data_IF_156469657768
#
_entry.id   IF_156469657768
#
_cell.length_a   1.000
_cell.length_b   1.000
_cell.length_c   1.000
_cell.angle_alpha   90.00
_cell.angle_beta   90.00
_cell.angle_gamma   90.00
#
_symmetry.space_group_name_H-M   'P 1'
#
loop_
_entity.id
_entity.type
_entity.pdbx_description
1 polymer ?
#
# COMPACT_ATOMS: atom_id res chain seq x y z
N UNK A 1 16.82 1.79 5.99
CA UNK A 1 16.86 1.79 5.03
C UNK A 1 17.96 1.68 3.91
N UNK A 2 18.80 0.67 3.23
CA UNK A 2 19.86 0.96 2.49
C UNK A 2 19.64 1.52 1.06
N UNK A 3 18.45 1.10 0.71
CA UNK A 3 17.41 1.24 -0.69
C UNK A 3 15.94 0.96 -0.53
N UNK A 4 15.43 1.94 -1.75
CA UNK A 4 13.99 1.65 -1.72
C UNK A 4 13.83 2.06 -3.80
N UNK A 5 13.46 0.57 -3.71
CA UNK A 5 12.95 0.72 -5.36
C UNK A 5 11.24 0.61 -5.07
N UNK A 6 10.54 1.00 -6.23
CA UNK A 6 9.08 1.15 -6.53
C UNK A 6 9.17 0.40 -8.52
N UNK A 7 8.58 -1.18 -8.30
CA UNK A 7 8.82 -1.59 -9.48
C UNK A 7 10.12 -2.07 -10.24
N UNK A 8 11.37 -1.77 -9.11
CA UNK A 8 12.47 -2.17 -9.79
C UNK A 8 13.64 -1.03 -9.72
N UNK A 9 12.62 0.39 -9.73
CA UNK A 9 13.38 1.73 -10.25
C UNK A 9 13.57 2.02 -8.61
N UNK A 10 14.55 3.23 -8.67
CA UNK A 10 14.75 4.19 -7.39
C UNK A 10 13.36 5.13 -7.40
N UNK A 11 13.10 5.33 -6.18
CA UNK A 11 12.33 6.27 -5.96
C UNK A 11 12.86 7.92 -6.03
N UNK A 12 11.95 8.36 -7.03
CA UNK A 12 11.69 9.69 -7.18
C UNK A 12 11.02 10.68 -6.44
N UNK A 13 11.45 11.43 -5.85
CA UNK A 13 11.33 12.38 -5.12
C UNK A 13 10.15 13.49 -5.45
N UNK A 14 10.62 13.62 -6.56
CA UNK A 14 9.58 14.81 -6.99
C UNK A 14 8.70 14.44 -8.19
N UNK A 15 8.34 12.84 -7.98
CA UNK A 15 7.16 11.88 -8.55
C UNK A 15 6.08 11.68 -7.79
N UNK A 16 4.73 12.41 -7.89
CA UNK A 16 3.52 12.16 -7.70
C UNK A 16 3.30 10.29 -7.71
N UNK A 17 2.79 9.54 -6.22
CA UNK A 17 2.61 8.29 -6.32
C UNK A 17 1.27 7.75 -6.15
N UNK A 18 0.51 7.11 -6.48
CA UNK A 18 -1.05 6.62 -5.97
C UNK A 18 -1.00 5.72 -5.21
N UNK A 19 -1.15 5.95 -3.90
CA UNK A 19 -1.24 4.99 -2.74
C UNK A 19 -2.57 4.38 -2.47
N UNK A 20 -2.83 3.32 -2.28
CA UNK A 20 -4.39 2.49 -1.88
C UNK A 20 -4.14 2.28 -0.36
N UNK A 21 -4.95 2.56 0.81
CA UNK A 21 -4.83 2.46 2.05
C UNK A 21 -6.21 2.92 2.42
N UNK A 22 -6.32 2.33 4.05
CA UNK A 22 -7.34 2.77 4.72
C UNK A 22 -8.13 3.39 4.88
N UNK A 23 -9.00 4.49 5.34
CA UNK A 23 -9.18 5.43 5.72
C UNK A 23 -8.70 6.06 7.64
N UNK A 24 -8.72 5.03 8.16
CA UNK A 24 -7.89 5.20 9.36
C UNK A 24 -6.14 5.46 8.86
N UNK A 25 -5.39 4.85 8.25
CA UNK A 25 -4.18 5.66 7.75
C UNK A 25 -4.64 7.01 7.11
N UNK A 26 -5.66 7.20 6.24
CA UNK A 26 -5.35 8.65 5.69
C UNK A 26 -6.05 9.46 6.81
N UNK A 27 -6.68 9.48 7.96
CA UNK A 27 -6.80 10.28 8.72
C UNK A 27 -6.09 10.49 9.74
N UNK A 28 -4.47 10.00 9.15
CA UNK A 28 -3.97 10.15 10.42
C UNK A 28 -3.36 8.81 11.90
N UNK A 29 -4.26 7.31 11.46
CA UNK A 29 -4.43 6.75 12.70
C UNK A 29 -2.90 5.95 12.70
N UNK A 30 -2.15 5.41 13.43
CA UNK A 30 -0.35 4.93 13.82
C UNK A 30 0.19 5.73 13.04
N UNK A 31 -0.12 6.93 13.63
CA UNK A 31 1.24 8.25 13.15
C UNK A 31 1.40 8.32 12.13
N UNK A 32 0.30 8.22 10.82
CA UNK A 32 0.54 8.32 9.22
C UNK A 32 -0.17 9.26 8.75
N UNK A 33 0.36 10.64 9.99
CA UNK A 33 -0.01 12.25 9.42
C UNK A 33 0.24 12.68 8.19
N UNK A 34 1.44 11.94 7.50
CA UNK A 34 1.77 12.60 6.28
C UNK A 34 1.07 11.90 5.09
N UNK A 35 -0.04 11.10 5.04
CA UNK A 35 -1.51 11.32 4.24
C UNK A 35 -2.00 12.42 4.18
N UNK A 36 -1.77 13.27 5.29
CA UNK A 36 -2.87 14.39 5.53
C UNK A 36 -2.56 15.20 4.29
N UNK A 37 -1.33 15.54 3.49
CA UNK A 37 -0.32 16.67 3.06
C UNK A 37 -0.58 15.10 1.27
N UNK A 38 -1.65 14.68 1.52
CA UNK A 38 -1.64 13.94 -0.22
C UNK A 38 -2.29 15.03 -1.18
N UNK A 39 -2.04 15.18 -2.44
CA UNK A 39 -2.36 16.06 -3.51
C UNK A 39 -3.79 15.74 -3.45
N UNK A 40 -4.55 14.52 -3.64
CA UNK A 40 -6.16 14.26 -4.17
C UNK A 40 -6.13 12.88 -2.97
N UNK A 41 -7.65 13.06 -2.64
CA UNK A 41 -8.17 11.88 -1.86
C UNK A 41 -9.61 11.46 -2.75
N UNK A 42 -9.35 9.71 -3.33
CA UNK A 42 -10.18 9.10 -3.96
C UNK A 42 -11.10 8.16 -2.78
N UNK A 43 -12.23 8.65 -2.74
CA UNK A 43 -12.77 7.34 -1.41
C UNK A 43 -13.46 6.69 -2.25
N UNK A 44 -12.96 5.33 -2.18
CA UNK A 44 -14.01 4.57 -3.00
C UNK A 44 -15.40 3.69 -2.37
N UNK A 45 -15.45 4.30 -1.02
CA UNK A 45 -16.75 3.76 -0.77
C UNK A 45 -16.76 2.26 -0.12
N UNK A 46 -15.18 1.71 -0.07
CA UNK A 46 -15.54 0.26 -0.15
C UNK A 46 -14.64 -0.20 0.67
N UNK A 47 -14.98 -1.08 1.51
CA UNK A 47 -14.25 -1.59 2.70
C UNK A 47 -12.97 -2.41 2.32
N UNK A 48 -11.90 -2.85 3.15
CA UNK A 48 -11.01 -3.73 2.78
C UNK A 48 -11.54 -5.31 2.82
N UNK A 49 -12.75 -5.43 3.88
CA UNK A 49 -13.15 -6.76 4.22
C UNK A 49 -13.88 -7.39 2.93
N UNK A 50 -13.99 -6.03 2.20
CA UNK A 50 -15.16 -6.37 0.86
C UNK A 50 -14.30 -7.09 -0.40
N UNK A 51 -12.71 -6.07 -0.48
CA UNK A 51 -12.34 -6.38 -1.46
C UNK A 51 -11.19 -7.69 -1.38
N UNK A 52 -11.05 -8.23 -0.02
CA UNK A 52 -10.46 -9.80 0.15
C UNK A 52 -11.60 -10.63 -0.04
N UNK A 53 -13.06 -10.05 0.12
CA UNK A 53 -13.63 -11.78 -0.30
C UNK A 53 -13.81 -11.84 -1.55
N UNK A 54 -13.85 -10.66 -2.47
CA UNK A 54 -13.83 -10.54 -3.70
C UNK A 54 -12.65 -11.14 -4.58
N UNK A 55 -11.35 -10.57 -3.72
CA UNK A 55 -10.17 -11.54 -3.94
C UNK A 55 -10.60 -13.19 -4.03
N UNK A 56 -10.75 -13.58 -2.93
CA UNK A 56 -11.05 -14.79 -2.68
C UNK A 56 -12.01 -15.44 -3.53
N UNK A 57 -13.05 -14.75 -3.95
CA UNK A 57 -14.20 -15.31 -5.21
C UNK A 57 -13.70 -15.58 -6.31
N UNK A 58 -12.73 -14.73 -6.55
CA UNK A 58 -12.25 -14.65 -8.58
C UNK A 58 -10.75 -15.71 -8.26
N UNK A 59 -10.00 -15.42 -7.11
CA UNK A 59 -8.85 -16.40 -7.13
C UNK A 59 -8.89 -17.80 -6.26
N UNK A 60 -9.12 -19.45 -6.80
CA UNK A 60 -9.95 -20.06 -6.61
C UNK A 60 -8.25 -21.22 -5.72
N UNK A 61 -7.01 -21.03 -5.89
CA UNK A 61 -5.95 -21.24 -5.24
C UNK A 61 -5.22 -19.94 -4.84
N UNK A 62 -5.18 -19.82 -3.28
CA UNK A 62 -3.59 -18.97 -2.74
C UNK A 62 -2.40 -19.45 -2.80
N UNK A 63 -1.67 -19.26 -4.05
CA UNK A 63 -0.31 -19.46 -4.12
C UNK A 63 0.61 -18.94 -3.53
N UNK A 64 0.89 -18.90 -1.55
CA UNK A 64 2.01 -17.72 -1.33
C UNK A 64 3.49 -17.41 -2.17
N UNK A 65 4.08 -16.48 -1.88
CA UNK A 65 5.38 -16.50 -2.54
C UNK A 65 5.67 -15.66 -1.99
N UNK A 66 6.76 -15.69 -1.07
CA UNK A 66 8.52 -15.05 -0.29
C UNK A 66 8.70 -14.46 -1.57
N UNK A 67 8.53 -13.02 -1.35
CA UNK A 67 9.34 -11.94 -2.16
C UNK A 67 10.09 -10.98 -0.97
N UNK A 68 11.40 -11.13 -1.09
CA UNK A 68 11.99 -10.40 -0.74
C UNK A 68 11.92 -8.85 -0.26
N UNK A 69 10.71 -8.13 0.28
CA UNK A 69 10.26 -7.25 0.36
C UNK A 69 11.13 -6.34 1.31
N UNK A 70 11.05 -6.80 2.32
CA UNK A 70 11.75 -6.97 3.70
C UNK A 70 13.30 -7.75 4.06
N UNK A 71 14.00 -7.04 3.64
CA UNK A 71 15.44 -7.81 4.53
C UNK A 71 15.51 -6.62 5.11
N UNK A 72 15.62 -6.91 7.16
CA UNK A 72 16.07 -6.32 8.46
C UNK A 72 17.42 -7.06 8.69
N UNK A 73 18.31 -5.84 7.86
CA UNK A 73 19.86 -6.64 8.49
C UNK A 73 19.86 -6.49 10.05
N UNK A 74 20.74 -6.81 10.73
CA UNK A 74 21.18 -6.68 12.13
C UNK A 74 22.31 -5.77 11.52
#
# INVERSE_FOLDING_TARGET
>A
IKSLLIQGRPLDEKKTYNVATTSYLVTGGDNMVFFKNATEVVETDYFVRNAIIDYFKKVDTIVPKIDDRFIKME
#
